data_IF_480859364760
#
_entry.id   IF_480859364760
#
_cell.length_a   1.000
_cell.length_b   1.000
_cell.length_c   1.000
_cell.angle_alpha   90.00
_cell.angle_beta   90.00
_cell.angle_gamma   90.00
#
_symmetry.space_group_name_H-M   'P 1'
#
loop_
_entity.id
_entity.type
_entity.pdbx_description
1 polymer ?
#
# COMPACT_ATOMS: atom_id res chain seq x y z
N UNK A 1 13.93 -4.68 4.43
CA UNK A 1 13.48 -5.25 3.42
C UNK A 1 12.19 -3.62 2.78
N UNK A 2 11.96 -3.85 1.70
CA UNK A 2 11.21 -3.23 0.97
C UNK A 2 9.70 -3.41 0.75
N UNK A 3 8.20 -2.79 1.09
CA UNK A 3 7.23 -3.23 0.87
C UNK A 3 6.09 -2.34 0.18
N UNK A 4 5.15 -2.61 -0.41
CA UNK A 4 4.57 -1.74 -1.03
C UNK A 4 2.81 -1.77 -0.16
N UNK A 5 2.75 -1.06 0.13
CA UNK A 5 1.40 -0.47 1.13
C UNK A 5 0.05 -0.61 0.21
N UNK A 6 -1.09 -1.49 0.71
CA UNK A 6 -2.39 -1.33 0.45
C UNK A 6 -2.75 -0.19 1.00
N UNK A 7 -3.87 0.34 0.28
CA UNK A 7 -4.92 0.99 1.58
C UNK A 7 -5.54 0.20 2.69
N UNK A 8 -6.15 -0.95 2.64
CA UNK A 8 -6.65 -1.30 3.71
C UNK A 8 -5.77 -1.78 4.81
N UNK A 9 -4.19 -2.28 4.12
CA UNK A 9 -3.69 -2.37 5.36
C UNK A 9 -3.31 -1.29 6.21
N UNK A 10 -2.53 -0.13 5.56
CA UNK A 10 -2.18 0.85 5.81
C UNK A 10 -3.36 1.15 6.86
N UNK A 11 -4.73 1.49 6.74
CA UNK A 11 -5.60 2.26 7.65
C UNK A 11 -5.84 1.46 8.45
N UNK A 12 -5.92 -0.20 8.65
CA UNK A 12 -6.00 -0.74 9.87
C UNK A 12 -4.92 -1.13 10.94
N UNK A 13 -3.76 -0.96 10.08
CA UNK A 13 -2.63 -0.89 10.66
C UNK A 13 -2.81 0.66 12.06
N UNK A 14 -2.76 1.76 11.44
CA UNK A 14 -3.29 2.75 12.06
C UNK A 14 -4.12 2.97 13.37
N UNK A 15 -4.94 2.47 12.61
CA UNK A 15 -6.53 2.12 13.33
C UNK A 15 -6.48 0.90 14.36
N UNK A 16 -4.99 0.34 14.48
CA UNK A 16 -4.71 -0.89 15.78
C UNK A 16 -6.16 -1.60 14.89
N UNK A 17 -6.83 -1.86 14.13
CA UNK A 17 -7.76 -2.71 13.83
C UNK A 17 -7.69 -4.26 13.51
N UNK A 18 -8.53 -5.36 13.83
CA UNK A 18 -8.08 -6.72 14.25
C UNK A 18 -7.80 -7.36 12.89
N UNK A 19 -8.85 -6.98 11.76
CA UNK A 19 -9.35 -7.29 10.37
C UNK A 19 -7.62 -7.31 9.90
N UNK A 20 -6.34 -6.72 10.39
CA UNK A 20 -5.20 -6.79 9.89
C UNK A 20 -4.67 -8.00 9.87
N UNK A 21 -4.48 -8.36 9.04
CA UNK A 21 -3.59 -10.14 9.05
C UNK A 21 -2.45 -10.16 9.53
N UNK A 22 -1.89 -11.51 10.27
CA UNK A 22 -0.71 -11.55 10.88
C UNK A 22 0.42 -11.21 10.06
N UNK A 23 0.49 -11.63 8.98
CA UNK A 23 1.41 -11.25 7.88
C UNK A 23 2.42 -9.72 7.55
N UNK A 24 0.72 -8.79 7.77
CA UNK A 24 0.71 -7.38 7.48
C UNK A 24 1.27 -6.93 8.22
N UNK A 25 0.72 -7.38 9.79
CA UNK A 25 1.01 -6.64 10.91
C UNK A 25 2.11 -6.95 11.28
N UNK A 26 3.08 -8.22 11.31
CA UNK A 26 4.54 -8.70 11.25
C UNK A 26 5.10 -7.79 10.55
N UNK A 27 5.18 -6.99 9.35
CA UNK A 27 5.75 -6.43 8.46
C UNK A 27 5.91 -4.85 8.64
N UNK A 28 4.24 -4.62 8.88
CA UNK A 28 4.42 -2.79 9.30
C UNK A 28 4.94 -2.81 10.74
N UNK A 29 4.60 -3.99 11.96
CA UNK A 29 5.55 -3.27 13.22
C UNK A 29 7.11 -3.25 13.09
N UNK A 30 7.36 -4.65 11.69
CA UNK A 30 9.00 -4.26 11.47
C UNK A 30 9.50 -3.11 10.83
N UNK A 31 8.54 -2.33 9.90
CA UNK A 31 8.60 -0.64 9.87
C UNK A 31 8.69 -0.27 10.68
N UNK A 32 7.72 0.10 11.58
CA UNK A 32 7.36 1.23 12.73
C UNK A 32 9.10 1.13 13.63
N UNK A 33 9.64 -0.50 13.59
CA UNK A 33 10.58 -0.56 14.45
C UNK A 33 11.86 -0.18 13.56
N UNK A 34 11.72 0.68 12.35
CA UNK A 34 13.05 0.88 11.61
C UNK A 34 13.96 -0.52 10.94
N UNK A 35 12.94 -1.76 10.95
CA UNK A 35 13.67 -2.89 10.70
C UNK A 35 13.11 -2.82 9.11
N UNK A 36 12.29 -2.38 8.53
CA UNK A 36 11.92 -2.99 7.44
C UNK A 36 11.13 -1.02 6.65
N UNK A 37 11.30 -1.18 5.55
CA UNK A 37 10.95 0.45 4.35
C UNK A 37 9.46 0.47 4.35
N UNK A 38 8.57 0.98 4.23
CA UNK A 38 7.47 0.64 3.67
C UNK A 38 7.22 1.91 2.39
N UNK A 39 6.66 1.31 1.22
CA UNK A 39 6.30 2.42 0.25
C UNK A 39 5.15 2.09 0.15
N UNK A 40 4.28 3.40 0.45
CA UNK A 40 3.03 4.23 0.06
C UNK A 40 2.31 4.79 -1.06
N UNK A 41 1.79 4.01 -2.05
CA UNK A 41 1.73 4.50 -3.88
C UNK A 41 0.93 5.53 -3.26
N UNK A 42 0.85 7.19 -3.82
CA UNK A 42 0.21 8.47 -3.79
C UNK A 42 -1.69 7.76 -4.57
N UNK A 43 -1.82 6.98 -4.76
CA UNK A 43 -2.94 6.37 -5.24
C UNK A 43 -3.55 5.99 -4.22
N UNK A 44 -2.86 4.82 -2.94
CA UNK A 44 -3.35 4.68 -1.69
C UNK A 44 -3.78 5.96 -0.53
N UNK A 45 -2.95 6.73 -0.92
CA UNK A 45 -3.12 8.21 -0.37
C UNK A 45 -4.13 9.00 -1.23
N UNK A 46 -4.73 9.06 -2.27
CA UNK A 46 -5.99 9.58 -2.76
C UNK A 46 -6.95 8.90 -2.28
N UNK A 47 -6.83 7.73 -2.44
CA UNK A 47 -8.05 6.63 -1.78
C UNK A 47 -8.89 6.98 -0.43
N UNK A 48 -7.38 6.82 0.27
CA UNK A 48 -7.97 7.20 1.88
C UNK A 48 -8.51 8.26 1.97
N UNK A 49 -7.71 9.95 1.52
CA UNK A 49 -8.31 11.09 1.63
C UNK A 49 -9.81 11.10 0.57
N UNK A 50 -10.62 9.67 -0.18
CA UNK A 50 -12.01 9.82 -0.02
C UNK A 50 -12.74 8.99 0.76
N UNK A 51 -12.35 7.88 1.53
CA UNK A 51 -12.71 7.41 2.74
C UNK A 51 -12.81 8.46 4.07
N UNK A 52 -11.58 9.15 4.21
CA UNK A 52 -11.97 10.03 4.86
C UNK A 52 -12.84 11.05 5.31
N UNK A 53 -13.55 11.27 3.78
CA UNK A 53 -15.05 12.01 3.65
C UNK A 53 -16.01 11.75 3.97
N UNK A 54 -15.89 9.98 4.68
CA UNK A 54 -17.38 8.94 4.52
C UNK A 54 -16.90 7.58 5.62
N UNK A 55 -15.70 7.75 6.53
CA UNK A 55 -15.64 7.03 7.45
C UNK A 55 -14.95 8.12 8.29
N UNK A 56 -14.78 7.53 10.10
CA UNK A 56 -13.59 8.25 10.87
C UNK A 56 -11.79 7.97 10.41
N UNK A 57 -11.77 8.58 9.90
CA UNK A 57 -10.09 8.27 9.30
C UNK A 57 -9.61 9.26 8.70
N UNK A 58 -8.84 9.88 10.17
CA UNK A 58 -8.23 11.13 9.73
C UNK A 58 -6.94 11.01 8.58
N UNK A 59 -7.51 11.56 7.86
CA UNK A 59 -5.86 11.98 6.13
C UNK A 59 -5.25 12.80 7.08
N UNK A 60 -5.07 13.74 7.72
CA UNK A 60 -4.21 14.92 7.90
C UNK A 60 -3.23 13.87 8.68
N UNK A 61 -3.59 13.21 9.86
CA UNK A 61 -2.52 12.48 10.44
C UNK A 61 -1.82 11.00 10.07
N UNK A 62 -2.93 10.77 8.82
CA UNK A 62 -1.66 10.16 7.79
C UNK A 62 -1.03 10.78 7.15
N UNK A 63 -1.07 11.71 6.72
CA UNK A 63 -0.10 12.18 6.22
C UNK A 63 1.35 12.88 6.77
N UNK A 64 0.80 13.39 8.36
CA UNK A 64 2.15 13.69 9.47
C UNK A 64 2.59 12.37 9.78
N UNK A 65 1.93 11.19 10.01
CA UNK A 65 3.12 10.09 10.25
C UNK A 65 3.93 9.57 8.68
N UNK A 66 3.56 9.81 7.52
CA UNK A 66 4.26 9.40 6.33
C UNK A 66 5.35 10.57 6.21
N UNK A 67 5.55 11.43 7.13
CA UNK A 67 6.30 12.91 6.90
C UNK A 67 7.47 12.47 7.84
N UNK A 68 6.78 11.88 8.98
CA UNK A 68 8.05 11.95 10.06
C UNK A 68 8.14 10.61 10.50
N UNK A 69 7.99 9.44 9.65
CA UNK A 69 8.12 8.41 10.08
C UNK A 69 9.56 8.47 9.02
N UNK A 70 10.41 7.77 9.65
CA UNK A 70 11.96 7.74 8.50
C UNK A 70 11.75 6.35 7.44
N UNK A 71 10.76 5.52 7.57
CA UNK A 71 10.68 4.29 7.18
C UNK A 71 9.68 4.26 6.01
N UNK A 72 8.43 4.77 6.16
CA UNK A 72 7.67 5.00 5.45
C UNK A 72 8.19 5.97 4.53
N UNK A 73 7.30 6.07 2.66
CA UNK A 73 7.78 6.73 1.80
C UNK A 73 6.66 7.37 0.59
N UNK A 74 6.20 8.10 0.27
CA UNK A 74 5.02 8.08 -0.73
C UNK A 74 6.15 7.93 -1.75
N UNK A 75 5.32 6.95 -2.90
CA UNK A 75 5.27 6.82 -4.55
C UNK A 75 4.79 7.17 -5.31
N UNK A 76 5.25 7.96 -5.72
CA UNK A 76 4.15 8.92 -6.96
C UNK A 76 3.54 8.26 -7.74
N UNK A 77 2.19 8.67 -8.15
CA UNK A 77 1.40 7.83 -9.64
C UNK A 77 2.07 8.64 -10.88
N UNK A 78 3.40 8.00 -11.50
CA UNK A 78 4.05 9.17 -12.49
C UNK A 78 3.80 8.12 -13.68
N UNK A 79 4.30 8.77 -14.53
CA UNK A 79 4.21 8.19 -16.65
C UNK A 79 4.75 6.61 -16.57
N UNK A 80 5.80 6.78 -15.67
CA UNK A 80 6.43 5.31 -15.75
C UNK A 80 5.35 4.13 -14.81
N UNK A 81 4.51 4.63 -13.60
CA UNK A 81 3.68 3.75 -13.72
C UNK A 81 2.84 3.34 -14.06
N UNK A 82 2.10 4.38 -14.95
CA UNK A 82 1.15 4.29 -15.82
C UNK A 82 1.65 3.85 -16.79
N UNK A 83 2.71 3.66 -17.78
CA UNK A 83 3.22 2.93 -18.67
C UNK A 83 3.07 1.44 -17.97
N UNK A 84 3.74 1.12 -16.94
CA UNK A 84 4.11 -0.63 -16.18
C UNK A 84 2.32 -1.18 -16.10
N UNK A 85 1.14 -0.04 -15.41
CA UNK A 85 -0.14 -0.72 -15.80
C UNK A 85 -0.54 -1.10 -17.00
N UNK A 86 0.11 -0.46 -18.25
CA UNK A 86 -0.52 -1.57 -19.78
C UNK A 86 -0.07 -2.49 -20.01
N UNK A 87 0.50 -3.58 -18.87
CA UNK A 87 1.44 -4.73 -18.78
C UNK A 87 0.54 -5.76 -17.85
N UNK A 88 0.00 -5.43 -17.01
CA UNK A 88 -1.11 -6.07 -16.07
C UNK A 88 -2.42 -6.38 -16.83
N UNK A 89 -2.91 -7.34 -16.24
CA UNK A 89 -4.36 -7.97 -16.09
C UNK A 89 -5.33 -7.00 -16.23
N UNK A 90 -6.31 -7.14 -17.51
CA UNK A 90 -7.49 -6.07 -17.15
C UNK A 90 -8.47 -6.25 -16.41
N UNK A 91 -8.60 -7.36 -15.06
CA UNK A 91 -9.22 -6.96 -14.06
C UNK A 91 -8.87 -6.85 -13.03
N UNK A 92 -7.48 -5.72 -13.21
CA UNK A 92 -7.28 -4.58 -12.08
C UNK A 92 -7.91 -3.55 -12.19
N UNK A 93 -8.56 -2.90 -10.96
CA UNK A 93 -8.68 -1.85 -11.01
C UNK A 93 -7.41 -0.68 -11.13
N UNK A 94 -8.10 0.68 -11.20
CA UNK A 94 -7.08 1.50 -11.37
C UNK A 94 -6.08 1.75 -10.20
N UNK A 95 -6.55 1.71 -9.03
CA UNK A 95 -5.95 1.41 -7.92
C UNK A 95 -5.15 0.29 -7.98
N UNK A 96 -5.83 -0.82 -8.18
CA UNK A 96 -5.02 -2.47 -7.94
C UNK A 96 -3.68 -2.27 -8.88
N UNK A 97 -4.06 -1.75 -10.34
CA UNK A 97 -3.14 -1.80 -10.87
C UNK A 97 -1.97 -1.10 -10.88
N UNK A 98 -1.98 0.41 -9.97
CA UNK A 98 -1.33 1.79 -10.17
C UNK A 98 -0.60 0.85 -8.49
N UNK A 99 -1.02 -0.22 -7.75
CA UNK A 99 -0.24 -1.02 -6.77
C UNK A 99 0.71 -1.71 -6.90
N UNK A 100 0.10 -2.71 -7.72
CA UNK A 100 0.82 -3.98 -8.54
C UNK A 100 1.98 -3.02 -9.61
N UNK A 101 1.98 -2.39 -10.18
CA UNK A 101 2.90 -1.70 -10.84
C UNK A 101 3.91 -1.24 -10.17
N UNK A 102 3.77 -0.52 -9.04
CA UNK A 102 4.60 -0.26 -8.23
C UNK A 102 5.33 -1.03 -7.40
N UNK A 103 4.56 -2.01 -6.81
CA UNK A 103 5.89 -3.54 -6.74
C UNK A 103 6.91 -3.77 -7.78
N UNK A 104 6.19 -4.00 -8.91
CA UNK A 104 7.49 -4.32 -10.24
C UNK A 104 8.00 -3.45 -10.35
N UNK A 105 8.02 -2.39 -10.47
CA UNK A 105 8.96 -1.05 -10.60
C UNK A 105 10.03 -1.19 -9.62
N UNK A 106 9.46 -1.05 -8.09
CA UNK A 106 10.64 -1.73 -6.81
C UNK A 106 10.87 -2.98 -6.47
N UNK A 107 10.51 -4.36 -7.43
CA UNK A 107 10.64 -5.35 -6.60
C UNK A 107 10.55 -5.73 -5.30
N UNK A 108 9.22 -5.27 -4.89
CA UNK A 108 8.72 -5.21 -3.36
C UNK A 108 7.32 -5.86 -3.41
N UNK A 109 7.03 -6.90 -2.63
CA UNK A 109 6.02 -7.47 -2.14
C UNK A 109 4.83 -6.28 -1.66
N UNK A 110 3.64 -7.10 -2.27
CA UNK A 110 2.64 -5.68 -1.42
C UNK A 110 2.00 -6.45 -0.01
N UNK A 111 1.86 -5.50 0.45
CA UNK A 111 0.63 -6.09 1.74
C UNK A 111 -0.32 -5.93 1.40
N UNK A 112 -0.98 -6.95 1.20
CA UNK A 112 -2.87 -6.70 0.57
C UNK A 112 -3.90 -7.74 1.03
N UNK A 113 -4.79 -7.21 1.55
CA UNK A 113 -5.79 -8.87 1.40
C UNK A 113 -6.90 -9.08 0.11
N UNK A 114 -6.43 -8.46 -1.32
CA UNK A 114 -7.00 -8.31 -2.39
C UNK A 114 -6.79 -9.68 -2.92
N UNK A 115 -7.58 -10.11 -3.33
CA UNK A 115 -7.96 -12.00 -4.09
C UNK A 115 -7.62 -12.00 -4.94
N UNK A 116 -7.79 -10.55 -5.40
CA UNK A 116 -7.71 -10.19 -7.31
C UNK A 116 -5.90 -10.21 -7.09
N UNK A 117 -5.21 -9.32 -6.63
CA UNK A 117 -4.05 -9.20 -6.71
C UNK A 117 -3.42 -10.34 -6.13
N UNK A 118 -3.81 -11.44 -4.96
CA UNK A 118 -3.80 -12.52 -5.02
C UNK A 118 -3.32 -13.71 -6.16
N UNK A 119 -4.85 -13.70 -6.50
CA UNK A 119 -4.96 -15.39 -7.30
C UNK A 119 -4.52 -14.59 -8.68
N UNK A 120 -3.78 -13.16 -9.34
CA UNK A 120 -3.62 -13.08 -10.13
C UNK A 120 -1.89 -13.56 -10.63
N UNK A 121 -1.19 -13.05 -9.35
CA UNK A 121 -0.10 -13.77 -9.07
C UNK A 121 1.15 -12.35 -9.51
N UNK A 122 0.96 -11.32 -10.03
CA UNK A 122 1.06 -10.08 -10.74
C UNK A 122 2.53 -9.80 -9.78
N UNK A 123 2.34 -9.73 -8.21
CA UNK A 123 3.01 -9.54 -7.44
C UNK A 123 3.52 -10.32 -6.43
N UNK A 124 4.41 -10.44 -5.72
CA UNK A 124 4.51 -11.12 -4.32
C UNK A 124 3.53 -10.48 -2.94
N UNK A 125 2.87 -11.44 -2.73
CA UNK A 125 1.60 -10.59 -1.99
C UNK A 125 1.84 -11.20 -0.14
N UNK A 126 1.60 -10.19 0.81
CA UNK A 126 2.23 -10.38 2.39
C UNK A 126 0.52 -10.21 2.86
N UNK A 127 0.08 -11.04 3.92
CA UNK A 127 -0.88 -10.33 4.57
C UNK A 127 -0.91 -10.95 6.04
#
# INVERSE_FOLDING_TARGET
MMYIADTHALVWHLARDDRLGKGARRVLNEADRGDAEVVVPTIVLAEVLYLSRKADVSFDSLIDFIKDARNYSAYPLGLNVVSAMRKLAPEYSIHDAAIVATSRILDAPVITKDEVIRRLGDAKVIW
#
